data_IF_605429811641
#
_entry.id   IF_605429811641
#
_cell.length_a   1.000
_cell.length_b   1.000
_cell.length_c   1.000
_cell.angle_alpha   90.00
_cell.angle_beta   90.00
_cell.angle_gamma   90.00
#
_symmetry.space_group_name_H-M   'P 1'
#
loop_
_entity.id
_entity.type
_entity.pdbx_description
1 polymer ?
#
# COMPACT_ATOMS: atom_id res chain seq x y z
N UNK A 1 17.63 -1.62 -1.65
CA UNK A 1 17.33 -1.03 -3.01
C UNK A 1 15.83 0.63 -3.02
N UNK A 2 14.80 0.28 -2.35
CA UNK A 2 14.14 1.26 -1.98
C UNK A 2 14.86 2.72 -1.74
N UNK A 3 15.78 3.00 -0.66
CA UNK A 3 16.02 4.17 0.11
C UNK A 3 17.44 4.45 -0.96
N UNK A 4 18.01 4.15 -1.89
CA UNK A 4 18.73 4.06 -2.62
C UNK A 4 18.45 5.21 -3.92
N UNK A 5 17.34 4.25 -4.20
CA UNK A 5 16.28 5.09 -5.28
C UNK A 5 15.87 6.46 -5.47
N UNK A 6 15.34 6.35 -3.72
CA UNK A 6 14.89 7.65 -3.45
C UNK A 6 16.10 9.07 -3.35
N UNK A 7 17.24 8.26 -3.14
CA UNK A 7 18.55 9.44 -2.93
C UNK A 7 18.73 9.60 -4.71
N UNK A 8 18.98 8.96 -5.57
CA UNK A 8 18.67 8.77 -7.02
C UNK A 8 18.06 10.14 -7.58
N UNK A 9 16.82 9.78 -7.47
CA UNK A 9 15.19 10.46 -7.59
C UNK A 9 15.92 11.80 -7.17
N UNK A 10 16.50 12.42 -5.48
CA UNK A 10 16.87 13.82 -5.70
C UNK A 10 17.74 14.17 -6.01
N UNK A 11 18.69 13.57 -6.37
CA UNK A 11 19.78 14.25 -7.05
C UNK A 11 19.50 14.53 -8.64
N UNK A 12 18.47 13.42 -9.01
CA UNK A 12 18.01 13.41 -10.52
C UNK A 12 17.23 14.45 -10.71
N UNK A 13 16.00 14.84 -9.40
CA UNK A 13 15.57 16.13 -9.66
C UNK A 13 16.70 17.67 -9.61
N UNK A 14 17.45 17.42 -8.99
CA UNK A 14 18.35 18.96 -8.68
C UNK A 14 18.97 18.78 -10.05
N UNK A 15 19.32 17.38 -10.51
CA UNK A 15 20.21 18.00 -12.10
C UNK A 15 19.36 18.06 -12.97
N UNK A 16 18.24 18.08 -13.26
CA UNK A 16 17.20 18.39 -13.92
C UNK A 16 16.90 19.97 -13.89
N UNK A 17 16.65 20.57 -12.67
CA UNK A 17 16.08 22.02 -12.09
C UNK A 17 17.35 22.67 -12.61
N UNK A 18 18.68 22.16 -12.16
CA UNK A 18 19.59 23.33 -12.61
C UNK A 18 20.13 23.31 -14.03
N UNK A 19 20.36 21.99 -14.48
CA UNK A 19 21.06 21.84 -16.17
C UNK A 19 19.66 21.66 -16.89
N UNK A 20 19.19 20.86 -16.70
CA UNK A 20 17.81 20.64 -17.25
C UNK A 20 16.80 22.23 -17.94
N UNK A 21 15.98 22.98 -17.48
CA UNK A 21 15.84 24.42 -17.32
C UNK A 21 17.12 25.16 -17.70
N UNK A 22 17.88 25.39 -18.13
CA UNK A 22 18.64 26.36 -18.25
C UNK A 22 19.02 25.37 -19.92
N UNK A 23 18.89 24.38 -20.19
CA UNK A 23 19.32 23.63 -22.07
C UNK A 23 17.61 24.13 -22.53
N UNK A 24 16.50 23.89 -21.33
CA UNK A 24 15.09 24.08 -22.19
C UNK A 24 15.44 25.48 -22.59
N UNK A 25 15.56 26.65 -21.62
CA UNK A 25 15.57 28.27 -22.30
C UNK A 25 16.89 28.18 -23.71
N UNK A 26 17.49 27.59 -23.29
CA UNK A 26 18.12 27.48 -24.43
C UNK A 26 17.42 27.01 -25.91
N UNK A 27 17.18 25.89 -25.62
CA UNK A 27 16.58 25.40 -26.80
C UNK A 27 15.19 26.11 -27.69
N UNK A 28 14.45 26.67 -26.65
CA UNK A 28 13.50 27.61 -27.06
C UNK A 28 14.04 29.06 -27.46
N UNK A 29 14.97 29.63 -27.19
CA UNK A 29 15.66 30.79 -27.34
C UNK A 29 16.07 30.21 -29.41
N UNK A 30 16.28 28.82 -29.44
CA UNK A 30 17.08 28.46 -30.91
C UNK A 30 15.93 28.45 -32.08
N UNK A 31 14.89 28.60 -31.36
CA UNK A 31 13.59 28.49 -32.11
C UNK A 31 13.25 30.28 -32.28
N UNK A 32 13.58 30.35 -33.33
CA UNK A 32 13.48 32.09 -34.23
C UNK A 32 12.19 32.25 -34.02
N UNK A 33 10.97 31.54 -34.58
CA UNK A 33 9.71 32.06 -35.19
C UNK A 33 9.19 31.91 -33.58
N UNK A 34 9.29 31.18 -32.19
CA UNK A 34 8.97 31.23 -31.11
C UNK A 34 9.96 32.38 -30.73
N UNK A 35 10.89 32.62 -30.34
CA UNK A 35 11.72 33.44 -29.66
C UNK A 35 11.13 34.67 -30.06
N UNK A 36 11.54 35.44 -31.07
CA UNK A 36 11.09 36.94 -31.21
C UNK A 36 9.70 37.30 -32.00
N UNK A 37 8.90 36.63 -31.21
CA UNK A 37 7.79 37.10 -30.82
C UNK A 37 7.26 38.48 -29.38
N UNK A 38 6.58 38.96 -29.37
CA UNK A 38 6.98 39.80 -28.57
C UNK A 38 6.48 39.83 -26.74
N UNK A 39 5.68 38.74 -26.67
CA UNK A 39 5.50 38.11 -25.33
C UNK A 39 6.30 37.21 -25.08
N UNK A 40 7.28 36.49 -26.04
CA UNK A 40 7.68 34.96 -25.29
C UNK A 40 9.05 35.55 -25.27
N UNK A 41 10.11 36.83 -26.31
CA UNK A 41 11.07 37.51 -25.91
C UNK A 41 11.79 37.41 -24.46
N UNK A 42 10.86 38.39 -24.01
CA UNK A 42 11.21 38.88 -22.70
C UNK A 42 11.09 37.84 -21.56
N UNK A 43 10.12 36.73 -21.92
CA UNK A 43 9.87 35.45 -21.13
C UNK A 43 10.73 34.62 -20.56
N UNK A 44 11.00 34.24 -22.04
CA UNK A 44 11.94 33.42 -22.27
C UNK A 44 13.92 33.70 -21.60
N UNK A 45 13.81 34.94 -22.24
CA UNK A 45 15.14 35.47 -21.41
C UNK A 45 15.35 35.58 -20.65
N UNK A 46 14.23 36.67 -19.55
CA UNK A 46 14.41 36.59 -17.99
C UNK A 46 14.24 35.21 -17.63
N UNK A 47 13.67 34.22 -18.19
CA UNK A 47 13.66 32.75 -17.47
C UNK A 47 14.83 32.01 -17.43
N UNK A 48 15.42 32.36 -18.46
CA UNK A 48 16.76 31.71 -18.92
C UNK A 48 17.76 32.08 -17.65
N UNK A 49 17.94 33.26 -17.52
CA UNK A 49 19.03 33.98 -16.38
C UNK A 49 18.34 33.75 -14.99
N UNK A 50 17.05 33.40 -14.66
CA UNK A 50 16.29 32.98 -13.55
C UNK A 50 16.51 31.87 -13.11
N UNK A 51 16.48 30.75 -14.33
CA UNK A 51 16.85 28.96 -13.75
C UNK A 51 18.04 28.86 -13.90
N UNK A 52 18.99 29.63 -14.35
CA UNK A 52 20.06 29.48 -13.69
C UNK A 52 21.06 29.41 -12.46
N UNK A 53 19.78 30.44 -11.75
CA UNK A 53 20.19 30.61 -10.46
C UNK A 53 19.37 30.21 -9.60
N UNK A 54 17.85 29.99 -9.71
CA UNK A 54 17.38 29.46 -9.17
C UNK A 54 17.12 27.87 -8.96
N UNK A 55 17.71 27.18 -9.92
CA UNK A 55 17.57 25.62 -10.09
C UNK A 55 17.32 24.99 -9.07
N UNK A 56 18.58 25.40 -8.03
CA UNK A 56 18.04 24.45 -6.88
C UNK A 56 17.29 24.39 -5.76
N UNK A 57 17.10 25.91 -5.81
CA UNK A 57 15.55 26.10 -5.07
C UNK A 57 14.18 25.91 -5.54
N UNK A 58 13.70 25.35 -6.74
CA UNK A 58 12.95 25.23 -7.51
C UNK A 58 12.88 23.50 -7.48
N UNK A 59 13.63 23.08 -7.22
CA UNK A 59 14.65 21.21 -7.17
C UNK A 59 13.72 20.85 -5.82
N UNK A 60 14.61 22.10 -4.38
CA UNK A 60 13.85 21.91 -3.06
C UNK A 60 12.32 21.83 -3.56
N UNK A 61 11.76 23.10 -3.64
CA UNK A 61 10.36 22.74 -3.44
C UNK A 61 9.58 21.50 -4.55
N UNK A 62 10.22 21.35 -5.45
CA UNK A 62 9.25 20.49 -6.25
C UNK A 62 10.19 18.59 -5.20
N UNK A 63 10.71 18.66 -4.21
CA UNK A 63 10.85 17.50 -3.53
C UNK A 63 9.73 17.39 -2.52
N UNK A 64 9.85 18.74 -1.56
CA UNK A 64 9.25 18.92 -0.67
C UNK A 64 7.28 18.40 -1.22
N UNK A 65 7.28 19.23 -2.33
CA UNK A 65 5.74 19.18 -2.62
C UNK A 65 5.19 17.33 -2.80
N UNK A 66 6.88 16.56 -3.84
CA UNK A 66 6.52 15.35 -3.75
C UNK A 66 6.47 14.56 -2.21
N UNK A 67 7.54 15.01 -1.33
CA UNK A 67 7.11 14.25 -0.01
C UNK A 67 5.45 14.27 0.71
N UNK A 68 5.03 15.80 0.56
CA UNK A 68 3.47 15.76 0.68
C UNK A 68 2.73 14.77 0.11
N UNK A 69 2.74 15.23 -1.28
CA UNK A 69 1.61 14.02 -1.89
C UNK A 69 2.04 12.63 -2.04
N UNK A 70 3.47 12.02 -1.84
CA UNK A 70 3.72 10.52 -1.38
C UNK A 70 3.04 9.99 0.06
N UNK A 71 3.36 10.78 0.99
CA UNK A 71 3.14 10.75 2.65
C UNK A 71 1.06 11.00 2.99
N UNK A 72 1.23 11.86 2.12
CA UNK A 72 -0.45 11.98 2.04
C UNK A 72 -1.11 10.49 1.29
N UNK A 73 -0.72 10.16 0.02
CA UNK A 73 -1.13 9.44 -0.31
C UNK A 73 -0.83 8.52 0.19
N UNK A 74 0.49 7.46 0.91
CA UNK A 74 0.80 6.34 1.34
C UNK A 74 -0.21 6.36 2.76
N UNK A 75 -0.51 7.36 3.96
CA UNK A 75 -0.76 7.18 5.02
C UNK A 75 -2.66 7.08 4.88
N UNK A 76 -2.86 8.13 3.77
CA UNK A 76 -4.31 8.46 3.09
C UNK A 76 -4.79 6.92 2.40
N UNK A 77 -4.22 6.42 2.08
CA UNK A 77 -4.71 4.65 1.45
C UNK A 77 -4.45 3.86 2.32
N UNK A 78 -4.08 4.02 3.29
CA UNK A 78 -3.86 2.95 4.73
C UNK A 78 -5.01 3.21 4.96
N UNK A 79 -5.16 4.55 5.65
CA UNK A 79 -6.33 5.06 6.31
C UNK A 79 -7.74 4.75 5.42
N UNK A 80 -8.06 4.92 4.58
CA UNK A 80 -9.32 4.96 3.80
C UNK A 80 -9.31 3.71 2.94
N UNK A 81 -8.26 2.75 2.84
CA UNK A 81 -8.20 0.84 3.06
C UNK A 81 -8.47 0.04 3.67
N UNK A 82 -8.73 0.75 5.01
CA UNK A 82 -9.08 -0.16 6.63
C UNK A 82 -9.72 -0.75 6.61
N UNK A 83 -11.22 -0.19 5.59
CA UNK A 83 -12.37 -1.60 5.92
C UNK A 83 -12.38 -2.86 4.95
N UNK A 84 -11.03 -2.35 3.31
CA UNK A 84 -10.95 -3.46 2.39
C UNK A 84 -9.87 -4.41 3.15
N UNK A 85 -9.05 -3.50 3.66
CA UNK A 85 -7.86 -4.09 4.88
C UNK A 85 -8.62 -5.90 6.16
N UNK A 86 -9.16 -4.98 6.28
CA UNK A 86 -10.14 -5.65 7.84
C UNK A 86 -11.27 -6.88 6.99
N UNK A 87 -11.73 -6.78 5.85
CA UNK A 87 -12.66 -7.79 5.43
C UNK A 87 -11.49 -8.67 4.50
N UNK A 88 -10.37 -8.44 3.83
CA UNK A 88 -9.39 -8.99 3.54
C UNK A 88 -8.78 -10.18 4.09
N UNK A 89 -8.52 -9.68 5.35
CA UNK A 89 -7.62 -10.13 6.46
C UNK A 89 -9.09 -11.14 7.80
N UNK A 90 -9.80 -10.75 7.38
CA UNK A 90 -10.91 -11.49 8.29
C UNK A 90 -12.43 -11.34 7.84
N UNK A 91 -12.60 -12.42 6.60
CA UNK A 91 -13.42 -13.25 6.14
C UNK A 91 -14.81 -13.58 6.49
N UNK A 92 -14.59 -13.99 8.07
CA UNK A 92 -15.60 -14.03 8.99
C UNK A 92 -15.44 -13.00 10.40
N UNK A 93 -16.37 -12.99 11.05
CA UNK A 93 -16.72 -11.91 12.25
C UNK A 93 -16.01 -12.98 13.09
N UNK A 94 -15.74 -14.34 13.24
CA UNK A 94 -15.03 -15.02 14.02
C UNK A 94 -14.20 -16.05 13.30
N UNK A 95 -13.31 -16.47 13.30
CA UNK A 95 -12.32 -17.72 13.03
C UNK A 95 -11.14 -18.35 14.59
N UNK A 96 -11.93 -19.37 14.38
CA UNK A 96 -11.39 -20.26 15.40
C UNK A 96 -10.01 -21.42 14.73
N UNK A 97 -9.05 -21.50 14.73
CA UNK A 97 -7.68 -22.73 14.75
C UNK A 97 -7.76 -23.32 15.50
N UNK A 98 -7.95 -24.59 15.59
CA UNK A 98 -7.20 -25.60 16.65
C UNK A 98 -6.23 -26.40 15.70
N UNK A 99 -4.86 -26.40 16.32
CA UNK A 99 -3.47 -26.80 16.05
C UNK A 99 -3.73 -28.25 16.81
N UNK A 100 -3.92 -29.33 15.99
CA UNK A 100 -3.76 -30.52 16.58
C UNK A 100 -2.50 -31.44 16.15
N UNK A 101 -1.39 -32.02 16.58
CA UNK A 101 -0.78 -33.03 16.43
C UNK A 101 -1.66 -34.62 16.69
N UNK A 102 -0.87 -35.50 16.11
CA UNK A 102 -1.36 -36.85 16.08
C UNK A 102 -2.23 -37.34 14.89
N UNK A 103 -2.64 -39.10 15.37
CA UNK A 103 -3.89 -39.47 14.14
C UNK A 103 -4.97 -38.45 14.31
N UNK A 104 -4.89 -38.89 12.54
CA UNK A 104 -6.36 -38.37 12.24
C UNK A 104 -7.37 -38.32 12.73
N UNK A 105 -7.85 -39.53 12.90
CA UNK A 105 -9.44 -39.64 13.44
C UNK A 105 -9.34 -39.24 14.92
N UNK A 106 -8.91 -38.97 15.90
CA UNK A 106 -8.83 -38.73 16.97
C UNK A 106 -8.76 -37.01 16.99
N UNK A 107 -7.72 -36.22 15.96
CA UNK A 107 -8.19 -34.83 15.68
C UNK A 107 -9.41 -34.64 15.11
N UNK A 108 -9.69 -35.19 14.08
CA UNK A 108 -11.41 -35.08 14.34
C UNK A 108 -12.63 -34.97 15.24
N UNK A 109 -12.40 -35.84 15.94
CA UNK A 109 -12.87 -36.06 17.25
C UNK A 109 -13.06 -34.48 18.14
N UNK A 110 -11.84 -34.77 18.49
CA UNK A 110 -11.39 -33.17 19.13
C UNK A 110 -12.10 -32.31 18.85
N UNK A 111 -11.81 -31.91 17.00
CA UNK A 111 -12.11 -30.80 16.32
C UNK A 111 -14.19 -30.54 16.34
N UNK A 112 -14.62 -31.94 16.43
CA UNK A 112 -16.13 -31.70 16.85
C UNK A 112 -16.27 -31.45 18.08
N UNK A 113 -15.69 -31.30 19.03
CA UNK A 113 -15.70 -31.50 20.78
C UNK A 113 -15.94 -29.88 20.56
N UNK A 114 -14.58 -29.47 19.97
CA UNK A 114 -14.23 -27.70 19.96
C UNK A 114 -15.25 -27.43 19.32
N UNK A 115 -16.15 -27.54 17.79
CA UNK A 115 -16.38 -27.08 17.62
C UNK A 115 -18.10 -26.87 18.22
N UNK A 116 -18.64 -28.12 18.62
CA UNK A 116 -19.97 -27.92 19.46
C UNK A 116 -19.71 -27.04 20.82
N UNK A 117 -18.78 -26.91 21.60
CA UNK A 117 -18.69 -26.10 22.75
C UNK A 117 -18.55 -24.23 22.45
N UNK A 118 -17.95 -24.33 21.16
CA UNK A 118 -17.89 -22.80 20.56
C UNK A 118 -19.60 -22.71 20.48
N UNK A 119 -19.89 -23.69 19.65
CA UNK A 119 -21.70 -23.56 19.01
C UNK A 119 -23.05 -23.43 20.35
N UNK A 120 -22.49 -24.05 21.28
CA UNK A 120 -23.28 -24.08 22.42
C UNK A 120 -22.94 -22.54 23.27
N UNK A 121 -21.87 -22.34 23.29
CA UNK A 121 -21.82 -20.76 23.74
C UNK A 121 -22.20 -19.45 23.30
N UNK A 122 -22.45 -19.50 21.62
CA UNK A 122 -22.95 -18.42 20.81
C UNK A 122 -24.62 -18.81 20.95
N UNK A 123 -25.14 -19.99 20.30
CA UNK A 123 -26.37 -20.43 21.28
C UNK A 123 -27.19 -19.45 22.53
N UNK A 124 -26.19 -20.19 23.97
CA UNK A 124 -26.98 -19.49 25.07
C UNK A 124 -26.74 -18.06 24.66
N UNK A 125 -26.37 -17.34 24.05
CA UNK A 125 -26.02 -16.10 23.77
C UNK A 125 -26.93 -15.66 22.70
N UNK A 126 -27.60 -16.22 22.09
CA UNK A 126 -28.96 -16.39 21.08
C UNK A 126 -28.55 -15.53 19.87
N UNK A 127 -27.01 -15.95 19.51
CA UNK A 127 -26.46 -15.62 18.20
C UNK A 127 -27.20 -17.06 16.90
N UNK A 128 -27.47 -15.90 15.99
CA UNK A 128 -28.03 -16.85 15.00
C UNK A 128 -26.70 -16.62 14.15
N UNK A 129 -25.85 -17.51 13.83
CA UNK A 129 -24.30 -17.86 12.86
C UNK A 129 -25.01 -17.86 11.86
N UNK A 130 -24.35 -17.35 10.82
CA UNK A 130 -24.55 -17.52 9.32
C UNK A 130 -23.01 -17.74 8.83
N UNK A 131 -22.89 -18.59 7.61
CA UNK A 131 -21.84 -18.59 6.91
C UNK A 131 -20.67 -19.40 6.99
N UNK A 132 -21.53 -20.65 8.00
CA UNK A 132 -20.50 -21.68 8.71
C UNK A 132 -19.42 -21.88 7.79
N UNK A 133 -17.96 -22.52 7.91
CA UNK A 133 -17.39 -23.11 7.83
C UNK A 133 -16.88 -23.87 8.04
N UNK A 134 -16.04 -24.98 8.05
CA UNK A 134 -15.92 -26.31 9.23
C UNK A 134 -14.33 -26.94 8.02
N UNK A 135 -13.46 -26.89 7.93
CA UNK A 135 -12.29 -27.68 7.47
C UNK A 135 -11.32 -28.02 7.95
N UNK A 136 -10.92 -28.74 7.30
CA UNK A 136 -9.05 -28.97 7.78
C UNK A 136 -8.28 -29.02 6.87
N UNK A 137 -6.67 -28.86 7.41
CA UNK A 137 -5.73 -28.94 6.50
C UNK A 137 -4.65 -29.49 7.25
N UNK A 138 -3.64 -30.16 6.43
CA UNK A 138 -2.87 -30.47 6.80
C UNK A 138 -1.31 -29.19 6.68
N UNK A 139 -0.30 -28.76 7.42
CA UNK A 139 0.27 -28.10 6.97
C UNK A 139 1.80 -28.82 7.90
N UNK A 140 2.91 -28.74 6.32
CA UNK A 140 4.24 -28.73 6.31
C UNK A 140 5.18 -27.52 6.57
N UNK A 141 6.11 -27.81 6.93
CA UNK A 141 7.51 -27.30 6.16
C UNK A 141 8.16 -28.02 5.37
N UNK A 142 8.57 -27.17 4.69
CA UNK A 142 9.30 -28.56 3.20
C UNK A 142 10.23 -27.34 2.77
N UNK A 143 11.55 -28.13 2.12
CA UNK A 143 12.35 -27.52 1.48
C UNK A 143 11.55 -27.42 -0.47
N UNK A 144 12.05 -27.26 -1.14
CA UNK A 144 11.08 -26.98 -2.58
C UNK A 144 12.20 -26.78 -3.34
N UNK A 145 13.03 -28.03 -3.92
CA UNK A 145 13.71 -27.62 -4.99
C UNK A 145 13.77 -27.99 -5.97
N UNK A 146 13.32 -27.16 -7.14
CA UNK A 146 12.43 -27.80 -8.61
C UNK A 146 11.59 -27.86 -8.50
N UNK A 147 11.17 -29.11 -9.04
CA UNK A 147 9.52 -29.69 -9.06
C UNK A 147 9.42 -30.54 -7.41
N UNK A 148 10.41 -30.67 -6.46
CA UNK A 148 10.84 -31.77 -5.17
C UNK A 148 10.16 -31.10 -4.10
N UNK A 149 9.30 -31.67 -3.56
CA UNK A 149 9.26 -31.08 -2.53
C UNK A 149 10.01 -32.22 -1.07
N UNK A 150 10.53 -31.72 -0.15
CA UNK A 150 11.38 -32.55 0.33
C UNK A 150 11.41 -32.16 1.82
N UNK A 151 11.01 -32.78 3.00
CA UNK A 151 10.94 -32.69 4.28
C UNK A 151 12.69 -32.33 5.25
N UNK A 152 13.67 -32.72 3.78
CA UNK A 152 14.73 -32.22 4.94
C UNK A 152 14.83 -30.97 5.69
N UNK A 153 15.89 -30.72 6.66
CA UNK A 153 15.88 -29.75 7.54
C UNK A 153 17.42 -29.28 7.35
N UNK A 154 17.94 -30.45 6.72
CA UNK A 154 19.61 -29.83 6.12
C UNK A 154 20.04 -28.85 5.18
N UNK A 155 19.25 -28.64 4.33
CA UNK A 155 18.97 -27.64 3.40
C UNK A 155 19.17 -26.29 3.49
N UNK A 156 19.65 -25.39 3.32
CA UNK A 156 19.70 -23.51 3.09
C UNK A 156 18.23 -23.41 2.91
N UNK A 157 18.38 -22.43 4.07
CA UNK A 157 17.08 -21.51 4.57
C UNK A 157 16.53 -20.55 3.21
N UNK A 158 17.04 -20.43 2.11
CA UNK A 158 16.52 -20.23 0.88
C UNK A 158 15.56 -20.72 0.22
N UNK A 159 15.81 -22.08 0.06
CA UNK A 159 14.80 -23.07 -0.19
C UNK A 159 13.40 -23.42 0.63
N UNK A 160 13.22 -23.09 1.87
CA UNK A 160 11.82 -23.18 3.03
C UNK A 160 10.89 -22.68 2.41
N UNK A 161 9.61 -23.29 2.22
CA UNK A 161 8.50 -23.15 2.16
C UNK A 161 7.56 -23.68 3.13
N UNK A 162 6.20 -23.40 3.20
CA UNK A 162 5.10 -23.88 3.75
C UNK A 162 4.11 -24.63 3.05
N UNK A 163 3.87 -25.44 3.48
CA UNK A 163 2.99 -26.38 2.20
C UNK A 163 1.35 -26.61 2.98
N UNK A 164 0.41 -26.21 2.46
CA UNK A 164 -1.11 -26.71 2.83
C UNK A 164 -1.61 -27.93 1.86
N UNK A 165 -2.02 -28.91 2.90
CA UNK A 165 -2.59 -29.56 1.35
C UNK A 165 -4.41 -29.36 2.05
N UNK A 166 -4.88 -29.84 1.19
CA UNK A 166 -6.61 -29.25 1.35
C UNK A 166 -7.01 -30.12 0.25
N UNK A 167 -8.47 -30.70 1.58
CA UNK A 167 -8.92 -31.56 0.64
C UNK A 167 -9.73 -31.19 -0.92
N UNK A 168 -9.55 -31.99 -2.12
CA UNK A 168 -11.07 -31.10 -3.17
C UNK A 168 -12.43 -30.76 -2.41
N UNK A 169 -12.65 -32.14 -1.81
CA UNK A 169 -14.04 -31.94 -1.19
C UNK A 169 -14.40 -29.91 -0.70
N UNK A 170 -13.21 -30.32 0.74
CA UNK A 170 -13.34 -28.54 0.36
C UNK A 170 -13.18 -27.79 -0.07
N UNK A 171 -12.22 -27.53 -1.25
CA UNK A 171 -12.03 -26.79 -2.24
C UNK A 171 -13.44 -26.91 -2.55
N UNK A 172 -14.18 -27.16 -3.25
CA UNK A 172 -15.32 -27.46 -4.26
C UNK A 172 -16.39 -26.56 -3.42
N UNK A 173 -16.61 -27.41 -1.85
CA UNK A 173 -17.05 -26.13 -1.41
C UNK A 173 -17.88 -24.84 -0.76
N UNK A 174 -16.49 -25.03 -0.41
CA UNK A 174 -16.13 -22.92 -0.12
C UNK A 174 -15.77 -21.84 -1.18
N UNK A 175 -14.92 -22.53 -2.16
CA UNK A 175 -14.76 -21.96 -3.32
C UNK A 175 -15.90 -21.74 -4.44
N UNK A 176 -17.16 -22.78 -3.96
CA UNK A 176 -17.89 -23.04 -5.41
C UNK A 176 -17.77 -23.32 -6.41
N UNK A 177 -16.97 -24.32 -6.13
CA UNK A 177 -16.22 -24.80 -7.52
C UNK A 177 -16.87 -26.44 -7.88
N UNK A 178 -16.66 -26.85 -8.78
CA UNK A 178 -16.87 -28.05 -8.85
C UNK A 178 -16.12 -28.95 -9.72
N UNK A 179 -14.82 -28.62 -9.43
CA UNK A 179 -13.35 -29.49 -9.87
C UNK A 179 -13.21 -31.12 -9.31
N UNK A 180 -12.89 -31.63 -10.82
CA UNK A 180 -12.46 -33.34 -10.75
C UNK A 180 -11.00 -33.70 -10.80
N UNK A 181 -10.70 -34.13 -9.87
CA UNK A 181 -9.33 -34.59 -10.56
C UNK A 181 -8.94 -36.05 -10.51
N UNK A 182 -7.81 -36.49 -11.12
CA UNK A 182 -7.68 -37.92 -10.88
C UNK A 182 -6.68 -38.19 -10.16
N UNK A 183 -6.58 -38.95 -9.30
CA UNK A 183 -5.67 -39.61 -8.02
C UNK A 183 -4.29 -39.50 -8.54
N UNK A 184 -3.43 -39.08 -9.70
CA UNK A 184 -2.52 -38.69 -9.30
C UNK A 184 -1.92 -36.81 -9.99
N UNK A 185 -3.52 -35.96 -10.17
CA UNK A 185 -3.56 -35.10 -10.24
C UNK A 185 -4.09 -34.08 -9.08
N UNK A 186 -3.08 -32.36 -9.38
CA UNK A 186 -3.62 -31.99 -7.76
C UNK A 186 -4.06 -30.27 -8.84
N UNK A 187 -4.41 -29.62 -7.80
CA UNK A 187 -4.57 -28.31 -8.04
C UNK A 187 -3.72 -27.39 -7.26
N UNK A 188 -2.90 -25.96 -7.66
CA UNK A 188 -1.94 -25.39 -7.00
C UNK A 188 -2.19 -24.35 -6.89
N UNK A 189 -2.25 -23.27 -5.97
CA UNK A 189 -1.75 -22.09 -5.48
C UNK A 189 -0.59 -21.66 -5.21
N UNK A 190 -0.12 -20.37 -5.14
CA UNK A 190 1.59 -20.12 -4.59
C UNK A 190 1.31 -18.72 -4.54
N UNK A 191 1.68 -18.07 -3.26
CA UNK A 191 2.12 -16.84 -2.47
C UNK A 191 3.78 -16.67 -2.30
N UNK A 192 3.88 -15.65 -2.20
CA UNK A 192 5.22 -15.12 -2.43
C UNK A 192 6.38 -15.93 -3.40
N UNK A 193 5.88 -16.58 -4.31
CA UNK A 193 6.67 -18.04 -4.78
C UNK A 193 5.99 -17.70 -6.18
N UNK A 194 7.39 -17.76 -7.63
CA UNK A 194 6.81 -18.30 -8.85
C UNK A 194 6.88 -20.14 -8.78
N UNK A 195 6.07 -20.39 -9.37
CA UNK A 195 5.91 -22.14 -9.86
C UNK A 195 5.84 -22.20 -10.86
N UNK A 196 6.66 -22.81 -12.03
CA UNK A 196 6.92 -23.08 -13.26
C UNK A 196 6.24 -24.28 -14.24
N UNK A 197 6.75 -25.29 -13.15
CA UNK A 197 6.65 -27.02 -13.55
C UNK A 197 5.14 -27.07 -13.60
N UNK A 198 5.41 -28.25 -14.36
CA UNK A 198 3.75 -28.86 -15.08
C UNK A 198 3.51 -30.00 -13.62
N UNK A 199 4.52 -30.83 -12.64
CA UNK A 199 4.02 -31.58 -11.97
C UNK A 199 4.70 -31.16 -11.05
N UNK A 200 5.00 -31.91 -9.99
CA UNK A 200 5.36 -31.75 -8.44
C UNK A 200 5.87 -33.14 -8.03
N UNK A 201 6.76 -33.34 -7.30
CA UNK A 201 7.31 -35.01 -6.51
C UNK A 201 7.71 -34.40 -5.07
N UNK A 202 6.57 -35.66 -4.81
CA UNK A 202 6.01 -35.45 -2.83
C UNK A 202 6.23 -36.66 -2.49
N UNK A 203 7.47 -37.13 -1.77
CA UNK A 203 7.57 -38.12 -1.53
C UNK A 203 7.87 -39.65 -1.93
N UNK A 204 8.34 -39.29 -3.06
CA UNK A 204 8.98 -40.29 -4.40
C UNK A 204 8.05 -40.24 -5.43
N UNK A 205 6.79 -39.72 -5.46
CA UNK A 205 5.77 -39.96 -5.82
C UNK A 205 5.18 -38.30 -6.84
N UNK A 206 4.93 -38.87 -8.42
CA UNK A 206 4.67 -37.53 -8.81
C UNK A 206 3.28 -37.57 -9.46
N UNK A 207 2.96 -35.50 -9.21
CA UNK A 207 2.32 -35.59 -9.40
C UNK A 207 1.19 -34.37 -10.25
N UNK A 208 0.68 -34.77 -11.49
CA UNK A 208 0.56 -33.55 -12.66
C UNK A 208 -0.18 -32.51 -11.98
N UNK A 209 0.14 -31.38 -12.38
CA UNK A 209 -0.74 -30.03 -12.14
C UNK A 209 -1.60 -29.31 -13.54
N UNK A 210 -2.83 -29.85 -12.98
CA UNK A 210 -4.22 -29.89 -13.73
C UNK A 210 -4.02 -28.08 -13.76
N UNK A 211 -4.41 -27.37 -12.94
CA UNK A 211 -4.37 -25.96 -12.89
C UNK A 211 -4.11 -25.32 -11.97
N UNK A 212 -3.62 -23.83 -11.89
CA UNK A 212 -2.87 -22.79 -11.13
C UNK A 212 -4.82 -22.31 -10.36
N UNK A 213 -4.84 -22.57 -9.37
CA UNK A 213 -6.43 -22.11 -8.80
C UNK A 213 -6.00 -20.80 -7.36
N UNK A 214 -7.08 -20.34 -7.44
CA UNK A 214 -7.08 -18.91 -6.38
C UNK A 214 -7.41 -19.62 -5.00
N UNK A 215 -7.54 -19.60 -3.91
CA UNK A 215 -7.78 -20.41 -2.67
C UNK A 215 -7.96 -19.15 -1.08
N UNK A 216 -8.61 -17.68 -1.89
CA UNK A 216 -8.43 -16.51 -0.81
C UNK A 216 -9.78 -17.08 -0.12
N UNK A 217 -9.90 -17.97 -0.30
CA UNK A 217 -11.83 -18.56 0.60
C UNK A 217 -11.03 -19.44 1.69
N UNK A 218 -10.10 -19.99 1.80
CA UNK A 218 -9.61 -20.75 2.31
C UNK A 218 -8.64 -20.88 3.55
N UNK A 219 -7.95 -19.77 2.76
CA UNK A 219 -6.49 -19.26 3.66
C UNK A 219 -6.85 -18.20 4.29
N UNK A 220 -6.22 -18.69 5.73
CA UNK A 220 -6.21 -17.77 6.72
C UNK A 220 -5.32 -16.37 6.24
N UNK A 221 -5.57 -15.18 7.15
CA UNK A 221 -4.26 -14.06 6.90
C UNK A 221 -3.43 -14.37 7.67
N UNK A 222 -3.23 -14.95 8.77
CA UNK A 222 -2.26 -15.20 9.64
C UNK A 222 -1.32 -16.09 9.09
N UNK A 223 -1.96 -16.77 7.71
CA UNK A 223 -0.98 -17.60 7.31
C UNK A 223 -0.59 -16.50 5.47
N UNK A 224 -0.71 -15.14 5.52
CA UNK A 224 -0.61 -14.26 4.50
C UNK A 224 0.55 -13.34 5.47
N UNK A 225 0.72 -13.40 6.96
CA UNK A 225 1.56 -12.63 7.49
C UNK A 225 3.10 -12.46 6.54
N UNK A 226 3.53 -13.79 7.16
CA UNK A 226 4.77 -13.80 6.60
C UNK A 226 5.03 -14.35 5.34
N UNK A 227 5.91 -13.15 4.52
CA UNK A 227 6.71 -13.32 3.55
C UNK A 227 7.88 -14.61 3.14
N UNK A 228 7.09 -15.86 3.62
CA UNK A 228 7.70 -17.10 3.17
C UNK A 228 6.91 -17.66 2.24
N UNK A 229 7.82 -18.26 1.29
CA UNK A 229 7.08 -19.40 -0.09
C UNK A 229 5.58 -20.09 0.66
N UNK A 230 4.85 -19.89 0.26
CA UNK A 230 3.76 -20.99 0.15
C UNK A 230 2.96 -21.39 -0.67
N UNK A 231 2.91 -23.11 -0.62
CA UNK A 231 2.05 -23.73 -1.48
C UNK A 231 1.00 -24.29 -1.09
N UNK A 232 -0.05 -23.88 -1.65
CA UNK A 232 -1.41 -24.58 -1.32
C UNK A 232 -1.83 -25.87 -2.45
N UNK A 233 -1.90 -26.87 -2.55
CA UNK A 233 -1.96 -27.84 -3.03
C UNK A 233 -3.03 -28.79 -2.64
N UNK A 234 -4.10 -28.85 -3.38
CA UNK A 234 -5.45 -29.38 -3.17
C UNK A 234 -5.44 -30.45 -3.77
N UNK A 235 -5.56 -31.93 -3.94
CA UNK A 235 -5.89 -33.07 -3.80
C UNK A 235 -7.12 -34.16 -3.54
N UNK A 236 -7.50 -34.96 -4.38
CA UNK A 236 -8.54 -36.10 -3.58
C UNK A 236 -8.57 -36.54 -2.37
N UNK A 237 -7.19 -37.14 -2.27
CA UNK A 237 -6.98 -37.94 -1.18
C UNK A 237 -5.60 -37.36 -0.63
N UNK A 238 -5.55 -36.19 0.25
CA UNK A 238 -4.49 -36.02 1.10
C UNK A 238 -4.06 -37.09 1.49
N UNK A 239 -4.43 -37.84 2.71
CA UNK A 239 -4.03 -38.68 3.32
C UNK A 239 -3.03 -39.59 2.12
N UNK A 240 -2.88 -39.73 1.37
CA UNK A 240 -2.52 -40.80 0.37
C UNK A 240 -0.93 -40.10 0.04
N UNK A 241 -1.25 -38.65 -0.03
CA UNK A 241 0.35 -38.04 -0.48
C UNK A 241 0.87 -37.87 1.00
N UNK A 242 0.22 -37.67 1.91
CA UNK A 242 0.71 -37.58 3.54
C UNK A 242 1.28 -39.00 4.06
N UNK A 243 1.08 -40.08 3.54
CA UNK A 243 1.44 -41.64 4.60
C UNK A 243 2.85 -41.48 3.30
N UNK A 244 3.59 -41.24 2.61
CA UNK A 244 4.19 -41.23 1.70
C UNK A 244 5.49 -40.27 2.81
N UNK A 245 4.99 -39.73 3.39
CA UNK A 245 6.36 -39.09 4.65
C UNK A 245 6.41 -39.71 5.33
N UNK A 246 7.79 -40.28 6.30
CA UNK A 246 8.15 -40.81 7.10
C UNK A 246 7.72 -40.25 8.38
N UNK A 247 6.95 -41.11 9.05
CA UNK A 247 5.91 -41.51 10.32
C UNK A 247 6.82 -40.55 11.32
N UNK A 248 8.68 -39.84 11.39
CA UNK A 248 8.94 -39.54 12.59
C UNK A 248 8.72 -37.68 12.60
N UNK A 249 7.82 -37.31 11.53
CA UNK A 249 7.90 -35.57 12.09
C UNK A 249 6.44 -35.48 11.97
N UNK A 250 6.17 -34.42 13.54
CA UNK A 250 4.64 -34.40 13.37
C UNK A 250 4.25 -33.28 12.78
N UNK A 251 2.87 -34.04 12.06
CA UNK A 251 2.24 -33.00 10.93
C UNK A 251 1.44 -32.04 11.86
N UNK A 252 1.41 -31.07 11.93
CA UNK A 252 0.23 -30.13 12.29
C UNK A 252 -0.78 -30.15 11.68
N UNK A 253 -2.27 -30.56 11.77
CA UNK A 253 -3.83 -30.52 11.39
C UNK A 253 -4.02 -29.12 11.87
N UNK A 254 -4.30 -28.68 11.04
CA UNK A 254 -4.87 -27.07 11.22
C UNK A 254 -6.12 -27.60 10.84
N UNK A 255 -7.63 -27.02 11.99
CA UNK A 255 -8.82 -27.52 11.73
C UNK A 255 -9.36 -26.01 12.33
N UNK A 256 -9.87 -25.33 10.99
CA UNK A 256 -10.89 -23.63 11.26
C UNK A 256 -11.78 -24.41 11.11
N UNK A 257 -12.48 -23.49 12.29
CA UNK A 257 -13.99 -23.41 12.33
C UNK A 257 -14.21 -21.66 12.09
N UNK A 258 -15.16 -21.16 11.46
CA UNK A 258 -15.34 -19.93 11.33
C UNK A 258 -16.90 -19.61 10.72
N UNK A 259 -17.47 -18.13 11.36
CA UNK A 259 -18.63 -18.03 10.91
C UNK A 259 -19.15 -16.25 11.03
N UNK A 260 -20.01 -15.55 10.25
CA UNK A 260 -20.53 -14.51 10.43
C UNK A 260 -21.32 -14.47 12.36
N UNK A 261 -21.52 -13.49 13.07
CA UNK A 261 -22.64 -13.46 14.15
C UNK A 261 -23.50 -12.49 13.84
N UNK A 262 -24.94 -12.74 14.23
CA UNK A 262 -25.85 -12.00 14.40
C UNK A 262 -25.52 -10.61 15.55
N UNK A 263 -24.86 -10.13 15.95
CA UNK A 263 -24.37 -9.44 16.74
C UNK A 263 -23.68 -8.85 16.94
N UNK A 264 -24.06 -7.71 17.01
CA UNK A 264 -23.48 -6.16 16.69
C UNK A 264 -22.42 -6.43 17.49
N UNK A 265 -21.20 -5.45 16.48
CA UNK A 265 -20.34 -5.73 16.79
C UNK A 265 -19.41 -5.20 18.58
N UNK A 266 -20.19 -4.63 19.21
CA UNK A 266 -20.35 -4.10 20.60
C UNK A 266 -20.57 -5.44 21.26
N UNK A 267 -21.65 -5.62 21.04
CA UNK A 267 -21.99 -7.22 21.71
C UNK A 267 -20.80 -8.52 21.31
N UNK A 268 -20.18 -8.55 20.47
CA UNK A 268 -19.76 -9.32 20.28
C UNK A 268 -17.55 -8.92 21.00
N UNK A 269 -17.61 -7.75 21.10
CA UNK A 269 -16.53 -7.48 22.27
C UNK A 269 -16.91 -7.44 23.76
N UNK A 270 -17.92 -7.82 23.95
CA UNK A 270 -18.84 -7.76 25.41
C UNK A 270 -18.32 -9.22 25.56
N UNK A 271 -18.67 -9.94 24.52
CA UNK A 271 -18.75 -11.88 24.76
C UNK A 271 -17.40 -11.69 24.77
N UNK A 272 -16.49 -11.67 23.95
CA UNK A 272 -15.03 -11.83 23.72
C UNK A 272 -14.18 -12.90 25.40
N UNK A 273 -14.04 -11.89 26.31
CA UNK A 273 -13.45 -12.35 27.19
C UNK A 273 -14.68 -13.36 27.81
N UNK A 274 -15.45 -13.84 27.82
CA UNK A 274 -15.98 -15.07 28.56
C UNK A 274 -15.64 -16.11 27.20
N UNK A 275 -16.20 -15.86 26.03
CA UNK A 275 -15.66 -16.82 24.96
C UNK A 275 -14.42 -17.14 25.71
N UNK A 276 -13.07 -16.29 25.52
CA UNK A 276 -11.86 -16.74 25.73
C UNK A 276 -11.80 -17.58 27.07
N UNK A 277 -12.27 -17.50 28.01
CA UNK A 277 -11.89 -17.62 29.69
C UNK A 277 -12.55 -19.17 29.39
N UNK A 278 -13.80 -19.58 28.72
CA UNK A 278 -14.66 -20.53 28.57
C UNK A 278 -13.49 -21.63 28.11
N UNK A 279 -13.52 -21.15 26.75
CA UNK A 279 -12.46 -22.12 25.92
C UNK A 279 -11.52 -22.26 26.70
N UNK A 280 -10.16 -21.45 27.08
CA UNK A 280 -8.88 -21.68 27.80
C UNK A 280 -9.21 -22.63 29.17
N UNK A 281 -10.68 -22.48 30.27
CA UNK A 281 -11.03 -23.70 30.89
C UNK A 281 -11.49 -24.92 30.49
N UNK A 282 -11.59 -25.37 29.55
CA UNK A 282 -12.28 -26.31 28.95
C UNK A 282 -10.91 -27.33 28.28
N UNK A 283 -9.94 -25.96 27.76
CA UNK A 283 -9.09 -27.20 27.02
C UNK A 283 -7.99 -27.39 28.47
N UNK A 284 -7.97 -26.89 29.15
CA UNK A 284 -6.98 -27.07 30.77
C UNK A 284 -7.55 -27.95 31.34
N UNK A 285 -8.95 -28.44 30.75
CA UNK A 285 -9.44 -29.28 31.21
C UNK A 285 -9.59 -31.22 30.63
N UNK A 286 -8.73 -30.57 29.10
CA UNK A 286 -8.29 -31.62 28.17
C UNK A 286 -8.98 -31.89 27.29
N UNK A 287 -10.61 -31.25 27.46
CA UNK A 287 -11.83 -31.76 26.56
C UNK A 287 -11.64 -31.16 25.07
N UNK A 288 -10.67 -30.59 24.66
CA UNK A 288 -10.21 -30.30 23.28
C UNK A 288 -8.67 -31.63 22.47
N UNK A 289 -8.76 -32.64 23.73
CA UNK A 289 -7.30 -33.21 23.61
C UNK A 289 -6.23 -32.39 24.18
N UNK A 290 -5.39 -33.37 24.31
CA UNK A 290 -4.12 -33.54 24.75
C UNK A 290 -2.83 -33.49 23.95
N UNK A 291 -2.24 -31.87 23.80
CA UNK A 291 -1.31 -31.64 22.43
C UNK A 291 -1.72 -30.58 22.14
N UNK A 292 -3.25 -30.14 22.18
CA UNK A 292 -3.98 -29.26 21.00
C UNK A 292 -3.53 -27.66 21.59
N UNK A 293 -3.49 -26.96 21.13
CA UNK A 293 -3.48 -25.17 20.80
C UNK A 293 -4.39 -24.70 19.94
N UNK A 294 -4.84 -23.61 20.42
CA UNK A 294 -5.84 -22.39 19.64
C UNK A 294 -5.61 -21.62 19.46
N UNK A 295 -6.35 -20.95 18.39
CA UNK A 295 -6.72 -19.36 18.52
C UNK A 295 -7.68 -18.64 18.12
N UNK A 296 -8.22 -17.79 18.29
CA UNK A 296 -9.25 -16.70 17.75
C UNK A 296 -9.32 -15.55 17.26
N UNK A 297 -9.97 -15.68 16.20
CA UNK A 297 -9.80 -14.13 16.08
C UNK A 297 -10.93 -13.53 16.15
N UNK A 298 -11.00 -12.38 15.79
CA UNK A 298 -12.44 -11.79 15.68
C UNK A 298 -12.35 -9.89 15.13
N UNK A 299 -13.16 -9.93 14.41
CA UNK A 299 -13.19 -8.96 13.49
C UNK A 299 -13.67 -7.70 14.28
N UNK A 300 -14.78 -7.89 15.04
CA UNK A 300 -14.96 -6.59 15.90
C UNK A 300 -13.91 -6.62 17.12
N UNK A 301 -12.98 -7.00 17.54
CA UNK A 301 -11.71 -6.50 18.57
C UNK A 301 -10.79 -5.87 17.98
N UNK A 302 -10.35 -7.08 16.43
CA UNK A 302 -8.95 -6.52 15.73
C UNK A 302 -9.62 -5.16 15.08
N UNK A 303 -10.82 -4.91 14.74
CA UNK A 303 -10.84 -3.31 13.99
C UNK A 303 -10.69 -2.26 14.93
N UNK A 304 -10.76 -2.45 16.09
CA UNK A 304 -10.42 -1.14 16.96
C UNK A 304 -8.48 -0.43 16.40
N UNK A 305 -8.28 -1.90 16.97
CA UNK A 305 -6.71 -2.23 16.74
C UNK A 305 -6.04 -1.82 15.28
N UNK A 306 -6.52 -2.08 14.10
CA UNK A 306 -6.42 -1.38 13.03
C UNK A 306 -6.52 -0.08 12.41
N UNK A 307 -7.88 0.49 13.02
CA UNK A 307 -8.63 1.95 13.02
C UNK A 307 -7.26 2.62 14.40
N UNK A 308 -6.47 1.91 15.19
CA UNK A 308 -5.42 2.86 16.03
C UNK A 308 -3.86 2.90 14.98
N UNK A 309 -3.60 1.88 14.70
CA UNK A 309 -2.65 1.61 13.93
C UNK A 309 -2.65 3.15 12.47
N UNK A 310 -3.66 2.77 11.76
CA UNK A 310 -3.69 3.46 10.53
C UNK A 310 -4.37 4.56 10.65
N UNK A 311 -5.04 4.81 11.43
CA UNK A 311 -4.93 6.63 12.21
C UNK A 311 -4.02 6.96 12.33
N UNK A 312 -3.47 5.94 13.44
CA UNK A 312 -1.72 6.44 13.85
C UNK A 312 -0.50 7.17 12.83
N UNK A 313 -0.84 6.08 11.84
CA UNK A 313 -0.07 6.38 10.95
C UNK A 313 -0.42 7.59 9.78
N UNK A 314 -1.45 7.70 9.49
CA UNK A 314 -2.51 8.87 8.74
C UNK A 314 -2.06 10.06 9.67
N UNK A 315 -2.37 10.24 10.81
CA UNK A 315 -2.05 11.38 11.84
C UNK A 315 -0.33 12.18 11.61
N UNK A 316 0.47 10.79 11.64
CA UNK A 316 1.75 11.54 11.72
C UNK A 316 1.76 11.98 10.05
N UNK A 317 1.29 10.96 9.08
CA UNK A 317 1.50 11.60 7.81
C UNK A 317 0.51 13.35 7.84
N UNK A 318 -0.40 13.31 8.33
CA UNK A 318 -0.79 14.95 8.06
C UNK A 318 -0.03 15.75 9.03
N UNK A 319 0.49 15.64 9.95
CA UNK A 319 1.36 16.20 10.62
C UNK A 319 2.79 16.78 10.12
N UNK A 320 3.40 15.67 9.08
CA UNK A 320 4.77 16.04 8.46
C UNK A 320 4.34 16.69 7.15
N UNK A 321 2.79 15.68 6.32
CA UNK A 321 2.67 16.62 5.39
C UNK A 321 2.56 18.54 5.73
N UNK A 322 1.76 18.64 6.73
CA UNK A 322 1.54 20.28 7.01
C UNK A 322 2.85 20.64 7.12
N UNK A 323 4.34 20.21 7.72
CA UNK A 323 5.31 20.89 8.36
C UNK A 323 6.09 20.47 6.67
N UNK A 324 5.76 20.01 5.66
CA UNK A 324 6.43 19.97 4.88
C UNK A 324 5.56 21.37 3.69
N UNK A 325 4.66 21.29 3.87
CA UNK A 325 3.76 22.10 3.29
C UNK A 325 4.08 23.91 3.57
N UNK A 326 4.31 23.94 4.54
CA UNK A 326 4.60 25.18 5.47
C UNK A 326 6.09 25.50 4.83
N UNK A 327 6.98 24.67 4.86
CA UNK A 327 7.79 24.98 4.21
C UNK A 327 7.83 25.30 3.19
N UNK A 328 7.18 24.70 2.31
CA UNK A 328 6.99 24.61 0.73
C UNK A 328 7.05 26.08 0.31
N UNK A 329 5.68 26.64 0.69
CA UNK A 329 5.05 27.79 0.71
C UNK A 329 6.11 28.55 1.28
N UNK A 330 6.37 28.76 2.67
CA UNK A 330 7.56 29.65 3.00
C UNK A 330 8.65 30.02 2.07
N UNK A 331 9.20 29.01 1.10
CA UNK A 331 10.45 28.71 0.36
C UNK A 331 9.96 29.56 -0.59
N UNK A 332 8.80 29.09 -1.35
CA UNK A 332 8.20 29.67 -2.59
C UNK A 332 8.06 31.32 -2.29
N UNK A 333 7.56 31.44 -0.97
CA UNK A 333 7.10 32.81 -1.26
C UNK A 333 8.08 33.76 -0.72
N UNK A 334 8.64 33.89 0.08
CA UNK A 334 10.14 34.77 0.58
C UNK A 334 10.97 34.66 -0.71
N UNK A 335 11.43 33.89 -1.25
CA UNK A 335 12.18 33.84 -3.21
C UNK A 335 11.62 34.41 -3.84
N UNK A 336 10.40 34.61 -3.85
CA UNK A 336 9.43 35.29 -4.98
C UNK A 336 9.89 36.91 -4.51
N UNK A 337 9.18 36.95 -3.41
CA UNK A 337 9.53 37.93 -2.54
C UNK A 337 10.86 39.10 -2.88
N UNK A 338 11.83 38.37 -2.81
CA UNK A 338 13.44 38.55 -2.89
C UNK A 338 13.76 38.67 -4.31
N UNK A 339 12.85 37.98 -4.98
CA UNK A 339 13.24 38.41 -7.12
C UNK A 339 12.21 39.10 -7.20
N UNK A 340 10.94 40.00 -6.59
CA UNK A 340 10.28 40.61 -6.90
C UNK A 340 10.94 42.10 -6.77
N UNK A 341 11.94 41.97 -5.66
CA UNK A 341 12.64 43.73 -5.34
C UNK A 341 13.77 43.32 -5.96
N UNK A 342 14.38 42.34 -6.03
CA UNK A 342 15.55 42.40 -8.17
C UNK A 342 14.96 42.83 -8.97
N UNK A 343 14.13 42.77 -9.26
CA UNK A 343 13.00 43.05 -10.43
C UNK A 343 12.60 44.66 -10.79
N UNK A 344 12.36 44.78 -9.34
CA UNK A 344 11.66 45.83 -9.40
C UNK A 344 12.86 47.27 -10.39
N UNK A 345 14.07 47.42 -10.04
CA UNK A 345 15.06 48.38 -11.06
C UNK A 345 14.79 47.34 -12.68
N UNK A 346 14.46 46.62 -12.90
CA UNK A 346 14.43 46.36 -14.38
C UNK A 346 12.86 46.63 -15.14
N UNK A 347 11.64 46.37 -14.44
CA UNK A 347 10.63 46.87 -14.52
C UNK A 347 10.75 48.32 -14.83
N UNK A 348 10.98 49.18 -13.95
CA UNK A 348 11.47 50.35 -13.73
C UNK A 348 11.79 50.72 -15.19
N UNK A 349 12.93 50.06 -15.59
CA UNK A 349 13.77 50.66 -17.27
C UNK A 349 12.83 50.18 -18.24
N UNK A 350 11.92 49.07 -18.38
CA UNK A 350 11.08 48.76 -18.92
C UNK A 350 9.84 49.50 -19.00
N UNK A 351 9.32 50.03 -18.36
CA UNK A 351 8.35 51.43 -18.20
C UNK A 351 8.73 52.83 -18.68
N UNK A 352 10.02 53.21 -18.67
CA UNK A 352 10.73 54.28 -19.22
C UNK A 352 10.86 54.06 -21.07
N UNK A 353 10.91 52.84 -21.14
CA UNK A 353 11.08 52.36 -22.69
C UNK A 353 9.75 52.19 -23.13
N UNK A 354 8.45 52.35 -22.21
CA UNK A 354 6.73 52.46 -22.85
C UNK A 354 6.01 51.25 -22.86
N UNK A 355 6.64 50.42 -21.96
CA UNK A 355 5.64 49.44 -21.39
C UNK A 355 4.80 49.76 -20.78
N UNK A 356 3.67 49.10 -20.73
CA UNK A 356 2.36 49.47 -19.79
C UNK A 356 2.42 48.25 -18.77
N UNK A 357 1.56 49.30 -17.92
CA UNK A 357 1.28 48.05 -16.84
C UNK A 357 0.66 46.79 -16.50
N UNK A 358 -0.22 46.76 -18.04
CA UNK A 358 -0.84 45.21 -18.17
C UNK A 358 0.11 44.13 -18.93
N UNK A 359 1.28 44.96 -19.90
CA UNK A 359 2.64 44.31 -20.40
C UNK A 359 3.01 43.45 -19.18
N UNK A 360 3.88 44.90 -18.22
CA UNK A 360 4.27 43.95 -17.27
C UNK A 360 3.55 43.07 -16.32
N UNK A 361 2.24 42.93 -16.20
CA UNK A 361 1.38 41.95 -15.26
C UNK A 361 1.04 40.58 -16.07
N UNK A 362 1.05 40.65 -17.66
CA UNK A 362 1.16 39.67 -18.19
C UNK A 362 2.49 38.79 -18.09
N UNK A 363 3.78 39.71 -18.35
CA UNK A 363 5.11 39.17 -18.11
C UNK A 363 5.32 38.72 -17.03
N UNK A 364 4.93 38.83 -15.77
CA UNK A 364 5.09 39.17 -14.32
C UNK A 364 4.01 37.27 -13.94
N UNK A 365 3.20 37.10 -14.55
CA UNK A 365 1.90 36.01 -14.81
C UNK A 365 2.57 34.73 -15.22
N UNK A 366 3.39 35.28 -16.50
CA UNK A 366 3.82 34.04 -17.08
C UNK A 366 4.63 33.69 -16.67
N UNK A 367 5.56 34.48 -15.94
CA UNK A 367 7.32 34.02 -14.99
C UNK A 367 6.36 32.83 -14.03
N UNK A 368 5.67 33.94 -13.37
CA UNK A 368 5.17 33.35 -11.94
C UNK A 368 4.14 31.97 -12.20
N UNK A 369 3.52 31.32 -13.51
CA UNK A 369 3.14 30.65 -13.89
C UNK A 369 4.25 29.64 -14.11
N UNK A 370 5.25 29.59 -14.40
CA UNK A 370 6.16 28.47 -14.58
C UNK A 370 7.11 28.40 -13.29
N UNK A 371 7.50 29.24 -13.01
CA UNK A 371 7.86 28.65 -11.23
C UNK A 371 7.19 28.22 -10.45
N UNK A 372 5.86 28.18 -10.66
CA UNK A 372 5.15 27.11 -9.71
C UNK A 372 4.02 26.31 -10.65
N UNK A 373 4.05 26.09 -11.89
CA UNK A 373 3.75 25.10 -12.73
C UNK A 373 4.61 23.75 -12.60
N UNK A 374 5.68 24.03 -13.18
CA UNK A 374 6.81 23.27 -13.30
C UNK A 374 7.32 22.38 -12.02
N UNK A 375 8.12 22.55 -10.41
CA UNK A 375 7.93 22.08 -9.85
C UNK A 375 6.82 20.94 -9.91
N UNK A 376 5.51 21.40 -9.47
CA UNK A 376 4.19 20.96 -9.22
C UNK A 376 3.95 19.51 -10.32
N UNK A 377 4.21 19.97 -12.10
CA UNK A 377 4.07 18.72 -12.62
C UNK A 377 5.44 17.73 -12.11
N UNK A 378 6.07 17.89 -12.09
CA UNK A 378 7.40 17.63 -12.16
C UNK A 378 7.23 16.15 -10.41
N UNK A 379 6.67 16.70 -9.62
CA UNK A 379 5.87 16.11 -7.98
C UNK A 379 5.13 15.27 -8.40
N UNK A 380 4.25 15.80 -9.55
CA UNK A 380 2.65 14.57 -10.00
C UNK A 380 3.66 13.25 -10.34
N UNK A 381 4.38 14.27 -11.22
CA UNK A 381 5.56 12.60 -12.23
C UNK A 381 6.33 11.72 -11.31
N UNK A 382 6.82 12.03 -10.51
CA UNK A 382 7.24 11.53 -9.22
C UNK A 382 6.39 10.53 -8.69
N UNK A 383 4.99 11.26 -7.77
CA UNK A 383 4.23 10.00 -7.28
C UNK A 383 4.12 9.45 -8.08
N UNK A 384 3.56 9.67 -9.74
CA UNK A 384 3.10 8.39 -10.76
C UNK A 384 4.11 7.14 -10.53
N UNK A 385 5.34 7.60 -10.64
CA UNK A 385 6.67 6.61 -10.65
C UNK A 385 6.63 5.75 -9.11
N UNK A 386 5.98 6.68 -8.26
CA UNK A 386 6.03 5.89 -6.88
C UNK A 386 4.90 5.30 -6.43
N UNK A 387 3.87 5.52 -7.12
CA UNK A 387 2.51 4.94 -6.84
C UNK A 387 2.58 3.39 -7.14
N UNK A 388 3.04 2.64 -8.38
CA UNK A 388 3.27 1.13 -7.76
C UNK A 388 3.96 0.46 -7.28
N UNK A 389 5.06 1.20 -6.44
CA UNK A 389 5.31 1.11 -5.47
C UNK A 389 4.90 0.91 -4.16
N UNK A 390 4.25 1.91 -3.73
CA UNK A 390 3.22 2.33 -2.70
C UNK A 390 2.28 0.98 -2.56
N UNK A 391 1.75 1.13 -4.26
CA UNK A 391 0.34 0.30 -3.76
C UNK A 391 1.15 -1.25 -3.64
N UNK A 392 2.74 -1.69 -3.64
CA UNK A 392 2.64 -3.44 -3.53
C UNK A 392 3.34 -3.44 -1.79
N UNK A 393 3.50 -2.24 -1.20
CA UNK A 393 3.46 -2.07 0.26
C UNK A 393 2.22 -1.75 0.43
N UNK A 394 1.39 -1.48 0.13
CA UNK A 394 -0.01 -1.30 0.70
C UNK A 394 -0.56 -2.82 0.98
N UNK A 395 -0.22 -3.69 -0.09
CA UNK A 395 -0.97 -4.87 -0.29
C UNK A 395 -0.12 -6.15 1.46
N UNK A 396 1.24 -5.34 1.61
CA UNK A 396 1.54 -6.27 2.70
C UNK A 396 0.33 -5.69 4.18
N UNK A 397 -0.17 -4.71 3.78
CA UNK A 397 -1.30 -4.50 4.69
C UNK A 397 -2.65 -4.22 4.75
N UNK A 398 -3.03 -5.97 3.25
CA UNK A 398 -3.60 -6.65 2.72
C UNK A 398 -4.51 -5.18 2.36
N UNK A 399 -4.50 -4.21 2.16
CA UNK A 399 -5.21 -2.99 1.00
C UNK A 399 -4.66 -3.24 -0.65
N UNK A 400 -5.44 -4.14 -0.71
CA UNK A 400 -6.16 -4.87 -2.02
C UNK A 400 -6.42 -4.24 -3.43
N UNK A 401 -8.07 -3.44 -2.86
CA UNK A 401 -8.44 -2.34 -3.82
C UNK A 401 -7.86 -1.25 -4.49
N UNK A 402 -7.49 -1.98 -5.68
CA UNK A 402 -7.09 -0.74 -6.48
C UNK A 402 -7.30 0.24 -7.04
N UNK A 403 -8.80 0.44 -7.13
CA UNK A 403 -9.60 1.58 -7.85
C UNK A 403 -9.54 2.32 -6.51
N UNK A 404 -9.75 1.81 -5.09
CA UNK A 404 -10.03 2.63 -4.11
C UNK A 404 -8.63 3.56 -4.12
N UNK A 405 -7.58 2.92 -4.34
CA UNK A 405 -6.20 3.35 -4.05
C UNK A 405 -5.93 4.52 -4.93
N UNK A 406 -6.17 4.17 -6.41
CA UNK A 406 -6.09 4.87 -7.38
C UNK A 406 -6.90 6.22 -7.68
N UNK A 407 -8.64 6.26 -6.85
CA UNK A 407 -9.39 7.08 -6.90
C UNK A 407 -8.64 7.60 -5.94
N UNK A 408 -8.20 7.37 -4.18
CA UNK A 408 -7.59 8.43 -2.73
C UNK A 408 -6.18 8.79 -3.64
N UNK A 409 -5.82 8.74 -4.57
CA UNK A 409 -4.32 9.32 -5.07
C UNK A 409 -4.99 10.53 -6.27
N UNK A 410 -6.15 9.93 -7.01
CA UNK A 410 -6.58 11.05 -7.21
C UNK A 410 -7.15 12.72 -6.77
N UNK A 411 -7.68 11.98 -5.41
CA UNK A 411 -8.30 13.18 -4.80
C UNK A 411 -7.53 13.63 -4.15
N UNK A 412 -5.80 13.12 -3.70
CA UNK A 412 -5.11 14.26 -2.76
C UNK A 412 -4.43 15.02 -4.13
N UNK A 413 -4.44 14.27 -4.81
CA UNK A 413 -3.80 15.57 -5.94
C UNK A 413 -3.99 16.66 -6.38
N UNK A 414 -6.00 16.49 -6.58
CA UNK A 414 -7.09 17.26 -6.84
C UNK A 414 -6.82 18.61 -5.12
N UNK A 415 -7.10 17.65 -3.99
CA UNK A 415 -6.80 18.72 -3.18
C UNK A 415 -5.66 20.12 -3.15
N UNK A 416 -4.74 19.16 -2.69
CA UNK A 416 -3.04 19.93 -3.40
C UNK A 416 -3.14 20.87 -4.15
N UNK A 417 -3.55 20.62 -5.30
CA UNK A 417 -3.68 21.69 -6.43
C UNK A 417 -4.77 22.94 -5.94
N UNK A 418 -5.99 22.77 -5.55
CA UNK A 418 -6.92 23.44 -5.55
C UNK A 418 -5.69 24.78 -4.04
N UNK A 419 -5.37 24.18 -3.37
CA UNK A 419 -4.26 24.72 -2.23
C UNK A 419 -3.24 24.84 -2.29
N UNK A 420 -2.34 25.06 -4.08
CA UNK A 420 -1.40 25.34 -4.02
C UNK A 420 -1.71 26.63 -5.27
N UNK A 421 -3.61 26.58 -5.78
CA UNK A 421 -3.35 27.85 -6.57
C UNK A 421 -3.36 28.96 -6.03
N UNK A 422 -4.04 28.49 -5.23
CA UNK A 422 -4.46 29.69 -3.91
C UNK A 422 -3.00 30.00 -3.59
N UNK A 423 -1.93 29.51 -2.80
CA UNK A 423 -0.67 30.00 -2.72
C UNK A 423 0.11 31.03 -3.73
N UNK A 424 -0.45 30.28 -5.17
CA UNK A 424 0.39 30.83 -6.14
C UNK A 424 -0.85 32.30 -6.81
N UNK A 425 -1.86 32.34 -6.48
CA UNK A 425 -2.53 34.04 -6.70
C UNK A 425 -2.12 34.65 -5.42
N UNK A 426 -1.87 34.33 -3.92
CA UNK A 426 -1.39 35.23 -3.01
C UNK A 426 0.07 35.68 -3.21
N UNK A 427 0.96 34.92 -3.93
CA UNK A 427 2.66 35.03 -4.35
C UNK A 427 2.55 35.99 -5.37
N UNK A 428 1.75 35.70 -6.24
CA UNK A 428 1.94 36.52 -7.56
C UNK A 428 0.98 38.22 -7.36
N UNK A 429 0.09 38.49 -6.84
CA UNK A 429 -0.44 39.52 -6.03
C UNK A 429 0.72 40.05 -5.54
N UNK A 430 1.40 39.75 -4.32
CA UNK A 430 2.40 40.56 -3.72
C UNK A 430 3.49 40.84 -4.31
N UNK A 431 4.09 40.25 -5.46
CA UNK A 431 4.84 40.17 -6.56
C UNK A 431 4.80 41.29 -7.26
N UNK A 432 3.39 41.60 -7.94
CA UNK A 432 3.21 41.93 -9.21
C UNK A 432 3.07 43.45 -8.12
N UNK A 433 2.37 43.90 -6.65
CA UNK A 433 2.58 44.91 -6.01
C UNK A 433 3.81 45.67 -5.69
N UNK A 434 5.22 44.74 -5.35
CA UNK A 434 6.53 45.54 -5.18
C UNK A 434 6.70 45.61 -6.54
N UNK A 435 6.78 45.03 -7.92
CA UNK A 435 7.48 45.49 -9.04
C UNK A 435 6.61 46.73 -9.63
N UNK A 436 5.06 47.03 -9.39
CA UNK A 436 4.65 47.88 -9.45
C UNK A 436 4.48 49.68 -9.01
N UNK A 437 5.10 49.38 -7.42
CA UNK A 437 4.70 50.40 -6.73
C UNK A 437 6.31 51.36 -6.88
N UNK A 438 7.36 51.13 -7.52
CA UNK A 438 8.55 51.47 -7.70
C UNK A 438 8.41 52.99 -8.25
N UNK A 439 7.30 53.78 -8.30
CA UNK A 439 7.02 55.25 -9.05
C UNK A 439 6.63 55.88 -8.13
N UNK A 440 6.18 55.34 -7.04
CA UNK A 440 5.70 56.80 -6.30
C UNK A 440 7.16 57.50 -4.79
N UNK A 441 7.90 56.69 -4.52
CA UNK A 441 8.88 56.66 -4.04
C UNK A 441 9.95 57.97 -4.44
N UNK A 442 10.38 57.97 -5.67
CA UNK A 442 11.01 59.08 -6.53
C UNK A 442 10.83 60.30 -6.80
N UNK A 443 9.06 60.37 -6.85
CA UNK A 443 8.97 62.25 -7.20
C UNK A 443 8.20 62.66 -5.77
N UNK A 444 8.42 62.79 -4.69
CA UNK A 444 7.63 63.01 -3.68
C UNK A 444 8.70 63.85 -2.58
N UNK A 445 9.91 63.54 -2.94
CA UNK A 445 11.40 64.74 -2.47
C UNK A 445 11.87 65.19 -3.28
N UNK A 446 11.30 66.30 -3.93
CA UNK A 446 12.00 67.23 -4.24
C UNK A 446 11.24 69.07 -3.75
#
# INVERSE_FOLDING_TARGET
MFFVAVILVVIGTYMIFIAGSVTMCKILQKNQKYYYQKDHFVAVSSMAYRMKRNGAGLASVCILITMVLVMMFGAGSLYIGTEDSLHTTYPRDFTFVMYAGGEEETNNENFNVFCNDIDEFFINHNDNREDIQKYTYAHYNMNVTDNVFDRGFDKPADKYAEVYFISLADYNKYCGENKVLEDNQVLINTIYTQYSYSNLIIGGESYDIREFVPTEDLITNRDKAYLTPKFYIIANDINKIISGFDNEITHHTKCIYRFNSSLSQDEQRGLFNDLYNNMVANNNRGKYGSGTSWSVESLALDRADFYGIFGGIFFLGIILSTLFLVATVLIIYFKQIAEGYEDESRFAVMKKIGMTNREIQKNVNSQMKTVFILPLAFAILHLCFAAPIIMRMLTMFSVENTSLILITMAVIVAIFRVFYITVYKITSNVYFEIVSKSNIKKYGSI
#
